data_IF_545450691444
#
_entry.id   IF_545450691444
#
_cell.length_a   1.000
_cell.length_b   1.000
_cell.length_c   1.000
_cell.angle_alpha   90.00
_cell.angle_beta   90.00
_cell.angle_gamma   90.00
#
_symmetry.space_group_name_H-M   'P 1'
#
loop_
_entity.id
_entity.type
_entity.pdbx_description
1 polymer ?
#
# COMPACT_ATOMS: atom_id res chain seq x y z
N UNK A 1 -11.96 1.24 -0.13
CA UNK A 1 -10.83 0.83 -1.59
C UNK A 1 -11.28 2.13 -2.39
N UNK A 2 -12.52 2.83 -2.85
CA UNK A 2 -12.41 4.24 -3.69
C UNK A 2 -11.68 5.18 -2.78
N UNK A 3 -11.36 5.50 -1.76
CA UNK A 3 -9.99 6.43 -0.56
C UNK A 3 -9.25 5.75 -1.42
N UNK A 4 -8.44 4.99 -1.65
CA UNK A 4 -7.35 4.24 -1.59
C UNK A 4 -6.94 4.95 -3.38
N UNK A 5 -8.15 4.51 -4.29
CA UNK A 5 -8.10 4.99 -5.99
C UNK A 5 -7.56 6.52 -5.95
N UNK A 6 -8.67 7.26 -5.17
CA UNK A 6 -8.81 8.75 -5.17
C UNK A 6 -7.86 9.51 -4.66
N UNK A 7 -7.14 8.78 -3.72
CA UNK A 7 -5.17 9.36 -3.30
C UNK A 7 -4.73 8.63 -4.06
N UNK A 8 -4.15 7.77 -5.03
CA UNK A 8 -3.29 7.52 -5.88
C UNK A 8 -4.15 8.36 -7.12
N UNK A 9 -4.73 8.61 -7.35
CA UNK A 9 -4.42 9.34 -8.65
C UNK A 9 -4.79 10.67 -8.44
N UNK A 10 -5.00 11.21 -7.36
CA UNK A 10 -4.29 12.69 -7.28
C UNK A 10 -2.99 13.06 -6.76
N UNK A 11 -2.07 12.25 -6.02
CA UNK A 11 -0.78 11.87 -5.65
C UNK A 11 0.11 11.95 -6.95
N UNK A 12 -0.09 11.46 -7.46
CA UNK A 12 0.26 10.55 -9.35
C UNK A 12 -0.20 11.03 -10.04
N UNK A 13 -1.29 11.87 -10.68
CA UNK A 13 -1.97 12.31 -11.39
C UNK A 13 -2.41 11.23 -12.68
N UNK A 14 -2.40 9.87 -12.15
CA UNK A 14 -2.57 8.52 -12.93
C UNK A 14 -4.02 8.32 -13.26
N UNK A 15 -4.40 7.50 -13.35
CA UNK A 15 -5.76 6.49 -13.85
C UNK A 15 -5.87 5.45 -13.76
N UNK A 16 -6.30 4.52 -12.44
CA UNK A 16 -6.81 3.34 -11.65
C UNK A 16 -7.54 2.66 -12.43
N UNK A 17 -7.23 1.40 -12.88
CA UNK A 17 -8.16 0.62 -13.41
C UNK A 17 -8.94 -0.57 -12.39
N UNK A 18 -7.55 -0.61 -11.46
CA UNK A 18 -8.48 -1.69 -10.26
C UNK A 18 -7.72 -1.36 -9.04
N UNK A 19 -8.09 -1.65 -7.91
CA UNK A 19 -7.35 -1.58 -6.11
C UNK A 19 -8.09 -3.36 -5.93
N UNK A 20 -6.81 -3.83 -5.13
CA UNK A 20 -7.05 -4.98 -4.53
C UNK A 20 -6.42 -4.57 -3.47
N UNK A 21 -6.78 -5.05 -2.30
CA UNK A 21 -6.24 -4.35 -0.82
C UNK A 21 -6.31 -6.23 0.16
N UNK A 22 -5.06 -6.54 0.89
CA UNK A 22 -5.06 -7.47 1.80
C UNK A 22 -4.52 -7.03 3.10
N UNK A 23 -5.09 -7.43 4.15
CA UNK A 23 -4.61 -7.04 5.68
C UNK A 23 -3.43 -7.60 6.23
N UNK A 24 -2.43 -7.62 6.06
CA UNK A 24 -1.28 -8.43 6.97
C UNK A 24 -1.21 -8.08 7.96
N UNK A 25 -1.28 -9.42 8.46
CA UNK A 25 -1.37 -9.47 9.91
C UNK A 25 0.13 -9.32 10.66
N UNK A 26 0.31 -8.28 11.86
CA UNK A 26 1.66 -8.18 12.77
C UNK A 26 2.08 -9.66 12.60
N UNK A 27 3.49 -9.85 12.36
CA UNK A 27 4.07 -10.87 13.55
C UNK A 27 4.11 -10.81 14.79
N UNK A 28 3.98 -11.80 15.45
CA UNK A 28 4.27 -12.15 17.48
C UNK A 28 5.91 -12.06 17.05
N UNK A 29 6.21 -11.11 18.34
CA UNK A 29 7.63 -10.72 18.23
C UNK A 29 7.83 -10.89 20.08
N UNK A 30 9.29 -11.27 20.07
CA UNK A 30 9.84 -11.35 21.58
C UNK A 30 10.89 -10.27 21.35
N UNK A 31 10.19 -9.15 22.14
CA UNK A 31 11.81 -8.11 22.60
C UNK A 31 12.20 -7.80 24.43
N UNK A 32 13.41 -8.44 23.90
CA UNK A 32 14.12 -8.40 25.90
C UNK A 32 13.14 -9.14 26.29
N UNK A 33 12.30 -10.69 25.98
CA UNK A 33 11.82 -11.54 26.86
C UNK A 33 10.16 -11.09 27.22
N UNK A 34 9.95 -9.89 26.52
CA UNK A 34 8.60 -9.42 26.32
C UNK A 34 7.96 -10.31 25.01
N UNK A 35 6.66 -10.77 25.03
CA UNK A 35 6.09 -10.94 23.75
C UNK A 35 5.06 -9.82 23.57
N UNK A 36 5.28 -9.53 21.81
CA UNK A 36 4.87 -7.99 21.56
C UNK A 36 4.10 -8.60 20.31
N UNK A 37 3.21 -7.25 19.50
CA UNK A 37 2.21 -8.24 18.13
C UNK A 37 2.62 -6.82 17.51
N UNK A 38 3.31 -6.97 15.78
CA UNK A 38 3.48 -5.79 15.19
C UNK A 38 2.10 -5.06 14.29
N UNK A 39 2.20 -3.69 14.70
CA UNK A 39 0.89 -3.70 14.03
C UNK A 39 0.55 -4.06 12.48
N UNK A 40 -0.60 -4.38 12.83
CA UNK A 40 -1.54 -4.82 11.18
C UNK A 40 -0.85 -3.71 9.91
N UNK A 41 -0.75 -4.15 9.13
CA UNK A 41 -0.59 -3.09 7.65
C UNK A 41 -1.37 -3.67 6.92
N UNK A 42 -2.48 -2.79 6.21
CA UNK A 42 -2.79 -2.73 5.06
C UNK A 42 -2.14 -2.42 3.96
N UNK A 43 -1.63 -3.25 3.03
CA UNK A 43 -1.18 -3.26 1.72
C UNK A 43 -2.59 -3.44 0.27
N UNK A 44 -2.22 -2.51 -0.24
CA UNK A 44 -3.01 -2.54 -1.67
C UNK A 44 -2.09 -2.77 -2.98
N UNK A 45 -2.89 -3.50 -3.70
CA UNK A 45 -1.76 -3.73 -4.86
C UNK A 45 -3.14 -2.42 -6.03
N UNK A 46 -2.10 -2.16 -6.76
CA UNK A 46 -2.99 -1.01 -7.99
C UNK A 46 -2.54 -1.45 -9.44
N UNK A 47 -3.24 -1.65 -9.82
CA UNK A 47 -3.50 -1.55 -11.50
C UNK A 47 -3.71 -0.52 -11.77
N UNK A 48 -2.65 0.00 -12.91
CA UNK A 48 -3.48 1.14 -13.69
C UNK A 48 -4.08 1.22 -15.16
N UNK A 49 -4.12 2.08 -15.72
CA UNK A 49 -4.52 1.89 -17.26
C UNK A 49 -2.45 1.60 -17.96
N UNK A 50 -3.11 1.59 -19.44
CA UNK A 50 -1.87 0.97 -19.92
C UNK A 50 -1.42 2.11 -20.76
N UNK A 51 -0.22 1.79 -21.06
CA UNK A 51 0.42 3.48 -21.24
C UNK A 51 1.05 4.72 -19.77
N UNK A 52 0.82 4.23 -18.94
CA UNK A 52 1.09 5.08 -17.40
C UNK A 52 2.00 4.51 -16.71
N UNK A 53 3.14 5.03 -16.47
CA UNK A 53 4.19 4.74 -15.06
C UNK A 53 4.43 5.54 -14.28
N UNK A 54 4.49 4.91 -13.10
CA UNK A 54 4.89 5.73 -11.93
C UNK A 54 6.80 5.67 -11.54
N UNK A 55 7.12 6.80 -12.12
CA UNK A 55 8.67 6.48 -11.41
C UNK A 55 8.49 6.99 -10.02
N UNK A 56 9.29 5.97 -9.20
CA UNK A 56 9.39 5.94 -7.70
C UNK A 56 10.88 6.07 -7.34
N UNK A 57 11.55 6.48 -8.22
CA UNK A 57 13.44 6.63 -8.12
C UNK A 57 13.32 7.96 -7.75
N UNK A 58 12.53 9.19 -8.21
CA UNK A 58 12.63 10.53 -7.93
C UNK A 58 12.67 10.86 -6.34
N UNK A 59 11.99 10.00 -5.49
CA UNK A 59 12.48 10.34 -4.04
C UNK A 59 11.63 10.18 -3.18
N UNK A 60 11.35 9.34 -2.66
CA UNK A 60 10.68 8.97 -1.15
C UNK A 60 11.82 7.92 -0.44
#
# INVERSE_FOLDING_TARGET
KPQIKEAVERLFDVKVKSVNTLVRKGKVKIFKGRKGVQSDVKKAVVTLEAGQTIDITTGL
#
